data_IF_341929607289
#
_entry.id   IF_341929607289
#
_cell.length_a   1.000
_cell.length_b   1.000
_cell.length_c   1.000
_cell.angle_alpha   90.00
_cell.angle_beta   90.00
_cell.angle_gamma   90.00
#
_symmetry.space_group_name_H-M   'P 1'
#
loop_
_entity.id
_entity.type
_entity.pdbx_description
1 polymer ?
#
# COMPACT_ATOMS: atom_id res chain seq x y z
N UNK A 1 -59.57 42.65 27.05
CA UNK A 1 -58.45 41.88 26.77
C UNK A 1 -58.23 40.53 27.00
N UNK A 2 -58.16 39.78 26.41
CA UNK A 2 -58.37 37.77 26.54
C UNK A 2 -56.37 37.55 25.96
N UNK A 3 -55.96 37.05 26.83
CA UNK A 3 -54.06 36.57 26.12
C UNK A 3 -54.22 35.07 25.49
N UNK A 4 -54.13 35.59 24.26
CA UNK A 4 -54.27 34.51 23.13
C UNK A 4 -53.12 33.60 23.45
N UNK A 5 -53.43 32.49 24.28
CA UNK A 5 -52.73 31.18 24.07
C UNK A 5 -51.86 31.13 23.20
N UNK A 6 -50.51 31.00 23.62
CA UNK A 6 -49.32 30.13 22.94
C UNK A 6 -49.20 28.88 22.65
N UNK A 7 -49.89 28.34 23.46
CA UNK A 7 -50.20 26.38 23.17
C UNK A 7 -50.35 26.04 22.23
N UNK A 8 -50.79 26.55 21.01
CA UNK A 8 -51.50 26.13 19.80
C UNK A 8 -50.44 25.62 19.10
N UNK A 9 -48.91 25.84 19.22
CA UNK A 9 -48.04 25.46 18.69
C UNK A 9 -47.84 24.06 18.48
N UNK A 10 -47.07 23.99 20.16
CA UNK A 10 -46.55 22.73 20.57
C UNK A 10 -47.87 21.94 20.85
N UNK A 11 -48.90 22.01 20.77
CA UNK A 11 -50.20 21.08 21.42
C UNK A 11 -50.35 20.51 19.70
N UNK A 12 -50.14 20.99 18.61
CA UNK A 12 -50.18 20.93 16.82
C UNK A 12 -49.00 19.88 16.88
N UNK A 13 -47.94 20.13 17.25
CA UNK A 13 -46.59 19.38 17.25
C UNK A 13 -46.72 17.85 17.85
N UNK A 14 -47.66 18.21 19.01
CA UNK A 14 -47.65 16.51 19.31
C UNK A 14 -48.52 15.88 19.21
N UNK A 15 -49.54 16.65 18.10
CA UNK A 15 -50.89 15.66 17.93
C UNK A 15 -49.94 15.07 16.55
N UNK A 16 -49.52 15.82 15.86
CA UNK A 16 -48.76 16.21 14.86
C UNK A 16 -47.54 14.60 14.58
N UNK A 17 -46.93 14.33 15.78
CA UNK A 17 -45.92 13.00 15.87
C UNK A 17 -47.22 12.00 16.34
N UNK A 18 -47.79 12.00 17.18
CA UNK A 18 -48.63 10.79 17.60
C UNK A 18 -49.55 10.36 16.27
N UNK A 19 -49.76 11.18 15.68
CA UNK A 19 -50.42 10.75 14.10
C UNK A 19 -49.29 10.21 13.19
N UNK A 20 -48.22 10.55 13.31
CA UNK A 20 -47.40 10.16 12.75
C UNK A 20 -46.52 9.00 12.98
N UNK A 21 -46.74 8.57 14.88
CA UNK A 21 -46.25 7.29 15.15
C UNK A 21 -47.04 6.60 14.86
N UNK A 22 -48.69 6.68 15.36
CA UNK A 22 -49.96 5.81 14.52
C UNK A 22 -49.25 5.15 13.31
N UNK A 23 -49.29 5.98 12.63
CA UNK A 23 -49.08 5.56 11.02
C UNK A 23 -47.91 4.65 10.58
N UNK A 24 -46.68 4.82 11.50
CA UNK A 24 -45.71 3.89 11.90
C UNK A 24 -45.89 2.50 12.53
N UNK A 25 -47.00 2.21 13.00
CA UNK A 25 -47.25 1.30 13.65
C UNK A 25 -48.25 0.53 13.23
N UNK A 26 -48.94 1.50 12.18
CA UNK A 26 -50.19 0.41 11.07
C UNK A 26 -49.14 0.03 10.03
N UNK A 27 -48.22 0.35 9.71
CA UNK A 27 -47.53 0.07 8.96
C UNK A 27 -45.90 -0.18 8.94
N UNK A 28 -45.73 -1.19 9.90
CA UNK A 28 -44.16 -1.45 10.54
C UNK A 28 -43.24 -2.37 9.44
N UNK A 29 -43.41 -2.69 8.79
CA UNK A 29 -42.59 -3.50 7.87
C UNK A 29 -42.45 -2.31 6.25
N UNK A 30 -43.14 -1.72 6.29
CA UNK A 30 -42.74 -0.19 5.34
C UNK A 30 -41.70 0.66 6.20
N UNK A 31 -42.28 0.73 7.52
CA UNK A 31 -41.54 2.25 8.17
C UNK A 31 -40.11 1.90 8.40
N UNK A 32 -39.86 0.63 8.70
CA UNK A 32 -38.45 -0.25 9.20
C UNK A 32 -37.92 -0.56 7.69
N UNK A 33 -38.56 -0.71 6.58
CA UNK A 33 -37.62 -0.61 5.31
C UNK A 33 -37.06 0.68 5.03
N UNK A 34 -37.88 1.76 5.21
CA UNK A 34 -37.81 3.01 4.67
C UNK A 34 -36.53 3.24 5.43
N UNK A 35 -36.83 3.18 7.09
CA UNK A 35 -35.62 3.52 8.24
C UNK A 35 -34.60 3.28 7.66
N UNK A 36 -34.97 1.30 7.50
CA UNK A 36 -33.52 1.04 6.87
C UNK A 36 -32.39 1.26 5.82
N UNK A 37 -33.32 2.09 5.11
CA UNK A 37 -32.52 2.24 3.61
C UNK A 37 -31.96 3.41 3.82
N UNK A 38 -32.71 4.44 4.52
CA UNK A 38 -31.93 5.51 4.95
C UNK A 38 -30.80 5.35 5.95
N UNK A 39 -31.13 4.77 7.01
CA UNK A 39 -29.87 4.42 7.67
C UNK A 39 -28.37 4.03 7.29
N UNK A 40 -28.83 3.10 6.35
CA UNK A 40 -27.75 2.49 5.70
C UNK A 40 -27.22 3.81 4.94
N UNK A 41 -27.82 3.85 4.20
CA UNK A 41 -26.90 5.09 2.98
C UNK A 41 -26.22 6.17 3.68
N UNK A 42 -27.02 6.40 4.52
CA UNK A 42 -26.19 7.80 5.69
C UNK A 42 -24.74 7.21 6.41
N UNK A 43 -24.83 5.61 7.01
CA UNK A 43 -23.63 5.04 7.42
C UNK A 43 -22.67 4.87 6.57
N UNK A 44 -23.13 4.08 5.37
CA UNK A 44 -22.13 3.70 4.19
C UNK A 44 -21.24 5.37 3.97
N UNK A 45 -22.26 6.51 3.97
CA UNK A 45 -21.42 7.56 3.05
C UNK A 45 -20.49 8.29 4.54
N UNK A 46 -21.06 8.36 5.28
CA UNK A 46 -20.00 8.05 6.93
C UNK A 46 -18.90 7.61 7.01
N UNK A 47 -18.57 6.21 6.34
CA UNK A 47 -17.92 5.00 6.87
C UNK A 47 -16.85 5.46 6.43
N UNK A 48 -17.26 5.87 4.47
CA UNK A 48 -15.99 6.02 3.51
C UNK A 48 -15.84 6.72 3.88
N UNK A 49 -16.51 8.28 3.91
CA UNK A 49 -15.56 9.47 4.32
C UNK A 49 -14.36 9.42 5.39
N UNK A 50 -15.02 8.45 6.52
CA UNK A 50 -13.98 8.34 7.68
C UNK A 50 -12.60 7.83 7.14
N UNK A 51 -13.06 6.46 6.18
CA UNK A 51 -11.98 5.48 5.44
C UNK A 51 -11.29 6.42 4.86
N UNK A 52 -11.44 6.89 3.87
CA UNK A 52 -10.97 8.32 2.90
C UNK A 52 -9.64 8.99 3.55
N UNK A 53 -10.31 9.80 4.90
CA UNK A 53 -9.71 10.26 5.63
C UNK A 53 -8.57 9.66 6.83
N UNK A 54 -8.68 8.68 7.09
CA UNK A 54 -7.99 7.99 7.72
C UNK A 54 -6.88 7.49 6.88
N UNK A 55 -7.04 6.76 5.28
CA UNK A 55 -6.04 6.28 4.59
C UNK A 55 -5.61 7.67 4.17
N UNK A 56 -5.83 8.72 3.28
CA UNK A 56 -5.31 9.81 3.11
C UNK A 56 -4.31 10.57 4.28
N UNK A 57 -4.37 10.04 5.53
CA UNK A 57 -3.32 10.52 6.78
C UNK A 57 -2.54 9.87 6.54
N UNK A 58 -2.84 8.46 7.00
CA UNK A 58 -1.76 7.19 6.69
C UNK A 58 -1.05 7.12 5.45
N UNK A 59 -1.02 7.69 4.23
CA UNK A 59 -0.68 8.21 2.85
C UNK A 59 0.57 8.92 3.38
N UNK A 60 0.00 10.49 3.75
CA UNK A 60 0.86 11.56 3.95
C UNK A 60 1.70 11.60 5.22
N UNK A 61 1.31 10.77 6.15
CA UNK A 61 2.69 10.41 7.24
C UNK A 61 3.58 9.48 6.99
N UNK A 62 2.82 8.48 6.03
CA UNK A 62 4.38 7.94 5.30
C UNK A 62 5.17 8.24 3.99
N UNK A 63 4.66 9.01 3.11
CA UNK A 63 5.47 9.83 2.59
C UNK A 63 6.26 10.88 3.37
N UNK A 64 5.81 11.49 4.41
CA UNK A 64 7.03 12.26 5.15
C UNK A 64 7.77 11.58 5.84
N UNK A 65 7.47 10.29 6.38
CA UNK A 65 8.63 9.77 6.96
C UNK A 65 9.77 9.17 5.92
N UNK A 66 9.37 8.72 4.91
CA UNK A 66 10.27 7.76 3.95
C UNK A 66 11.18 8.95 3.11
N UNK A 67 10.59 10.14 3.39
CA UNK A 67 12.04 10.95 2.92
C UNK A 67 11.30 11.17 0.97
N UNK A 68 11.30 12.82 0.70
CA UNK A 68 10.30 13.02 -0.82
C UNK A 68 11.65 12.82 -2.07
N UNK A 69 12.78 12.47 -2.06
CA UNK A 69 13.10 12.84 -2.85
C UNK A 69 13.60 11.12 -3.91
N UNK A 70 12.95 9.91 -2.77
CA UNK A 70 13.39 8.48 -3.37
C UNK A 70 12.14 8.17 -4.78
N UNK A 71 12.60 7.58 -5.45
CA UNK A 71 11.38 7.14 -6.72
C UNK A 71 11.67 5.50 -7.34
N UNK A 72 11.05 4.83 -7.91
CA UNK A 72 11.14 3.59 -8.01
C UNK A 72 11.03 3.26 -9.55
N UNK A 73 11.57 2.15 -9.89
CA UNK A 73 11.57 1.80 -11.55
C UNK A 73 11.16 0.08 -11.31
N UNK A 74 10.16 0.14 -11.78
CA UNK A 74 9.19 -1.04 -12.04
C UNK A 74 9.14 -1.48 -13.40
N UNK A 75 8.76 -2.97 -13.54
CA UNK A 75 8.54 -3.51 -15.17
C UNK A 75 7.04 -2.86 -15.48
N UNK A 76 5.96 -2.61 -14.24
CA UNK A 76 5.13 -2.01 -14.94
C UNK A 76 4.11 -1.91 -13.58
N UNK A 77 3.59 -0.87 -13.71
CA UNK A 77 2.47 0.53 -12.75
C UNK A 77 0.88 0.61 -12.76
N UNK A 78 0.31 0.01 -12.36
CA UNK A 78 -1.09 0.04 -12.55
C UNK A 78 -1.38 2.32 -12.34
N UNK A 79 -1.83 2.60 -13.04
CA UNK A 79 -2.25 4.18 -12.43
C UNK A 79 -3.90 3.75 -12.69
N UNK A 80 -4.15 3.56 -12.23
CA UNK A 80 -5.97 3.05 -11.86
C UNK A 80 -6.74 1.97 -11.73
N UNK A 81 -7.71 1.63 -11.67
CA UNK A 81 -8.37 0.76 -11.64
C UNK A 81 -8.42 -0.20 -12.84
N UNK A 82 -7.77 -1.62 -13.10
CA UNK A 82 -7.65 -2.11 -13.97
C UNK A 82 -8.62 -3.57 -13.75
N UNK A 83 -9.08 -3.36 -14.50
CA UNK A 83 -10.33 -5.03 -14.76
C UNK A 83 -9.98 -6.23 -15.26
N UNK A 84 -8.91 -7.11 -14.28
CA UNK A 84 -8.39 -7.66 -15.30
C UNK A 84 -9.28 -9.34 -14.85
N UNK A 85 -9.67 -10.33 -16.22
CA UNK A 85 -10.31 -10.98 -16.28
C UNK A 85 -8.94 -12.26 -14.96
N UNK A 86 -8.45 -12.21 -14.77
CA UNK A 86 -7.18 -13.08 -13.81
C UNK A 86 -6.44 -14.28 -14.75
N UNK A 87 -6.32 -14.08 -16.17
CA UNK A 87 -6.08 -14.70 -17.11
C UNK A 87 -4.63 -13.40 -17.47
N UNK A 88 -3.34 -14.35 -17.15
CA UNK A 88 -2.06 -13.76 -17.75
C UNK A 88 -1.97 -12.92 -19.36
N UNK A 89 -3.04 -13.60 -19.96
CA UNK A 89 -2.96 -13.29 -21.16
C UNK A 89 -3.42 -11.90 -21.87
N UNK A 90 -3.85 -11.31 -21.09
CA UNK A 90 -4.51 -9.97 -21.20
C UNK A 90 -4.08 -8.94 -20.31
N UNK A 91 -2.96 -9.29 -19.38
CA UNK A 91 -2.33 -8.61 -18.71
C UNK A 91 -1.54 -7.95 -19.19
N UNK A 92 -1.44 -6.06 -19.02
CA UNK A 92 -0.66 -5.57 -19.70
C UNK A 92 0.68 -5.43 -19.81
N UNK A 93 1.19 -6.16 -18.46
CA UNK A 93 3.20 -6.44 -17.98
C UNK A 93 3.25 -7.26 -19.08
N UNK A 94 2.72 -8.32 -19.70
CA UNK A 94 3.36 -9.48 -20.47
C UNK A 94 3.86 -8.68 -21.83
N UNK A 95 3.82 -7.66 -21.96
CA UNK A 95 4.63 -7.38 -23.30
C UNK A 95 5.92 -5.90 -22.71
N UNK A 96 5.89 -6.31 -21.44
CA UNK A 96 6.87 -5.78 -20.71
C UNK A 96 8.17 -6.44 -20.71
N UNK A 97 9.73 -6.04 -20.74
CA UNK A 97 10.51 -6.80 -20.35
C UNK A 97 10.66 -6.54 -18.71
N UNK A 98 11.16 -7.50 -18.39
CA UNK A 98 11.86 -7.56 -17.21
C UNK A 98 13.29 -6.38 -17.08
N UNK A 99 13.23 -5.83 -16.07
CA UNK A 99 14.14 -4.77 -15.25
C UNK A 99 15.09 -6.14 -15.07
N UNK A 100 16.67 -5.69 -15.29
CA UNK A 100 18.06 -6.38 -15.12
C UNK A 100 18.66 -5.60 -14.07
N UNK A 101 19.51 -6.34 -13.76
CA UNK A 101 20.67 -5.65 -12.87
C UNK A 101 21.54 -4.93 -13.29
N UNK A 102 21.77 -5.68 -14.82
CA UNK A 102 23.06 -4.46 -16.05
C UNK A 102 22.09 -2.62 -15.94
N UNK A 103 20.50 -3.16 -16.10
CA UNK A 103 19.94 -1.78 -16.07
C UNK A 103 19.95 -1.01 -14.65
N UNK A 104 19.74 -1.97 -13.52
CA UNK A 104 20.31 -1.73 -12.11
C UNK A 104 21.14 -0.61 -12.02
N UNK A 105 22.37 -1.53 -12.60
CA UNK A 105 24.17 -0.53 -13.15
C UNK A 105 23.95 0.43 -13.67
N UNK A 106 23.18 0.46 -14.69
CA UNK A 106 23.26 1.79 -15.45
C UNK A 106 22.98 2.80 -14.92
N UNK A 107 21.62 2.79 -14.32
CA UNK A 107 21.06 4.02 -13.58
C UNK A 107 21.99 4.55 -12.12
N UNK A 108 22.37 3.39 -11.43
CA UNK A 108 23.49 3.96 -10.82
C UNK A 108 24.74 4.37 -11.26
N UNK A 109 24.73 4.41 -12.60
CA UNK A 109 25.84 5.65 -12.62
C UNK A 109 25.56 6.75 -12.83
N UNK A 110 24.61 7.31 -13.59
CA UNK A 110 24.20 8.84 -13.95
C UNK A 110 24.69 9.30 -12.48
N UNK A 111 25.03 10.85 -13.26
CA UNK A 111 25.24 12.09 -12.80
C UNK A 111 24.59 12.27 -11.56
N UNK A 112 23.06 12.18 -11.84
CA UNK A 112 21.72 12.65 -10.92
C UNK A 112 21.64 11.65 -10.17
N UNK A 113 22.23 10.32 -9.61
CA UNK A 113 22.09 9.08 -8.59
C UNK A 113 22.96 9.23 -7.66
N UNK A 114 22.63 9.53 -6.61
CA UNK A 114 23.57 9.36 -5.60
C UNK A 114 23.51 7.49 -5.37
N UNK A 115 22.60 6.94 -4.95
CA UNK A 115 22.13 5.67 -4.54
C UNK A 115 21.32 4.39 -5.55
N UNK A 116 21.25 3.45 -5.65
CA UNK A 116 20.14 2.44 -5.76
C UNK A 116 19.74 1.87 -4.91
N UNK A 117 18.58 0.83 -4.80
CA UNK A 117 18.47 -0.53 -4.08
C UNK A 117 17.53 -1.11 -4.71
N UNK A 118 18.34 -2.54 -5.33
CA UNK A 118 17.42 -3.53 -6.00
C UNK A 118 16.61 -4.23 -4.79
N UNK A 119 15.62 -4.13 -4.94
CA UNK A 119 14.61 -5.06 -4.31
C UNK A 119 13.36 -6.39 -4.49
N UNK A 120 13.42 -7.69 -4.49
CA UNK A 120 13.22 -8.75 -4.78
C UNK A 120 11.92 -9.37 -3.88
N UNK A 121 10.73 -9.51 -3.93
CA UNK A 121 10.23 -9.60 -2.70
C UNK A 121 9.00 -11.66 -2.83
N UNK A 122 9.51 -11.84 -1.68
CA UNK A 122 8.38 -13.19 -1.39
C UNK A 122 8.30 -13.43 0.10
N UNK A 123 7.26 -14.45 -0.20
CA UNK A 123 7.17 -15.29 1.34
C UNK A 123 7.40 -16.62 1.69
N UNK A 124 7.87 -16.49 2.62
CA UNK A 124 8.04 -18.31 2.89
C UNK A 124 7.79 -18.48 4.48
N UNK A 125 8.62 -19.12 4.75
CA UNK A 125 8.72 -19.82 6.07
C UNK A 125 9.68 -19.83 6.91
N UNK A 126 9.93 -19.51 7.68
CA UNK A 126 11.29 -19.13 9.09
C UNK A 126 10.99 -19.92 10.25
N UNK A 127 11.85 -20.19 10.68
CA UNK A 127 11.63 -21.24 11.98
C UNK A 127 13.23 -20.81 12.82
N UNK A 128 12.57 -21.09 14.02
CA UNK A 128 13.88 -21.16 14.78
C UNK A 128 13.83 -21.78 16.08
N UNK A 129 14.18 -22.79 16.63
CA UNK A 129 14.27 -23.71 18.07
C UNK A 129 12.70 -24.31 18.03
N UNK A 130 12.25 -25.01 16.49
CA UNK A 130 10.56 -25.62 16.80
C UNK A 130 9.68 -24.43 16.46
N UNK A 131 9.85 -23.40 16.73
CA UNK A 131 8.90 -22.00 16.47
C UNK A 131 8.89 -22.05 15.13
N UNK A 132 7.89 -22.15 14.31
CA UNK A 132 7.69 -21.79 12.71
C UNK A 132 6.73 -20.72 12.43
N UNK A 133 7.22 -19.33 11.91
CA UNK A 133 6.24 -19.29 11.05
C UNK A 133 6.12 -19.02 9.73
N UNK A 134 4.83 -19.47 9.19
CA UNK A 134 4.61 -20.19 7.51
C UNK A 134 4.75 -19.09 6.71
N UNK A 135 4.40 -17.90 6.90
CA UNK A 135 4.48 -16.99 5.93
C UNK A 135 5.24 -15.94 6.81
N UNK A 136 6.27 -15.42 6.17
CA UNK A 136 7.54 -14.16 6.53
C UNK A 136 7.46 -13.36 5.22
N UNK A 137 7.49 -11.94 4.96
CA UNK A 137 7.95 -11.11 3.96
C UNK A 137 9.20 -11.47 4.18
N UNK A 138 9.94 -11.99 2.95
CA UNK A 138 11.02 -11.55 2.81
C UNK A 138 11.76 -10.73 1.81
N UNK A 139 12.84 -9.77 1.88
CA UNK A 139 13.42 -9.11 0.78
C UNK A 139 14.64 -9.42 0.68
N UNK A 140 15.34 -9.39 -0.48
CA UNK A 140 16.50 -9.49 -1.29
C UNK A 140 16.86 -8.59 -1.73
N UNK A 141 17.86 -7.50 -1.30
CA UNK A 141 18.21 -5.98 -1.25
C UNK A 141 19.84 -6.19 -1.33
N UNK A 142 20.13 -5.16 -1.62
CA UNK A 142 21.48 -4.36 -1.91
C UNK A 142 21.73 -4.07 -0.87
N UNK A 143 23.47 -3.32 -0.68
CA UNK A 143 23.77 -3.16 1.16
C UNK A 143 23.57 -1.62 0.84
N UNK A 144 22.82 -0.84 -0.09
CA UNK A 144 22.49 0.04 0.70
C UNK A 144 21.05 0.65 0.63
N UNK A 145 20.47 -0.49 1.05
CA UNK A 145 18.81 -0.66 0.90
C UNK A 145 18.44 0.49 2.20
N UNK A 146 19.28 0.54 3.05
CA UNK A 146 18.57 1.22 4.42
C UNK A 146 18.51 3.02 4.56
N UNK A 147 19.45 3.11 3.14
CA UNK A 147 19.89 4.55 2.51
C UNK A 147 19.20 4.91 2.09
N UNK A 148 18.48 3.85 0.75
CA UNK A 148 17.72 4.18 -0.22
C UNK A 148 15.86 4.48 0.32
N UNK A 149 16.20 3.07 0.77
CA UNK A 149 14.31 2.83 1.42
C UNK A 149 14.14 3.22 2.55
N UNK A 150 15.11 3.90 3.24
CA UNK A 150 15.06 4.45 4.65
C UNK A 150 14.94 3.19 6.11
N UNK A 151 15.00 3.72 6.91
CA UNK A 151 15.09 2.61 8.44
C UNK A 151 16.58 2.42 8.97
N UNK A 152 16.42 2.40 10.09
CA UNK A 152 17.51 2.41 11.22
C UNK A 152 18.00 1.25 11.47
N UNK A 153 18.90 0.86 11.87
CA UNK A 153 19.27 -0.49 12.13
C UNK A 153 19.56 -0.48 13.84
N UNK A 154 18.50 -0.96 14.38
CA UNK A 154 18.84 -0.65 16.18
C UNK A 154 20.06 -1.27 16.84
N UNK A 155 19.83 -2.45 16.12
CA UNK A 155 21.10 -3.34 16.77
C UNK A 155 22.15 -4.66 15.97
N UNK A 156 22.97 -4.76 16.13
CA UNK A 156 23.63 -5.48 15.26
C UNK A 156 24.25 -4.69 13.75
N UNK A 157 24.17 -4.92 12.85
CA UNK A 157 24.87 -4.35 11.57
C UNK A 157 24.48 -4.72 10.10
N UNK A 158 24.21 -4.12 8.98
CA UNK A 158 23.83 -4.20 7.69
C UNK A 158 25.11 -5.21 7.02
N UNK A 159 24.39 -5.89 6.22
CA UNK A 159 24.96 -7.01 5.35
C UNK A 159 26.37 -5.82 4.64
N UNK A 160 27.60 -6.45 4.00
CA UNK A 160 28.50 -5.47 3.49
C UNK A 160 28.67 -5.97 1.89
N UNK A 161 29.26 -5.11 1.24
CA UNK A 161 29.57 -5.74 -0.31
C UNK A 161 30.12 -6.86 -0.47
N UNK A 162 30.87 -7.32 0.79
CA UNK A 162 31.74 -8.61 0.82
C UNK A 162 30.73 -9.33 0.34
N UNK A 163 30.02 -9.50 1.18
CA UNK A 163 28.87 -10.36 1.57
C UNK A 163 27.81 -10.35 0.55
N UNK A 164 27.27 -9.47 -0.18
CA UNK A 164 26.24 -9.16 -0.76
C UNK A 164 27.28 -10.17 -2.28
N UNK A 165 28.44 -9.53 -2.66
CA UNK A 165 29.00 -10.49 -3.53
C UNK A 165 29.40 -12.30 -3.32
N UNK A 166 29.61 -12.23 -1.96
CA UNK A 166 29.76 -13.70 -2.20
C UNK A 166 28.51 -14.98 -2.03
N UNK A 167 27.22 -14.00 -1.69
CA UNK A 167 26.42 -14.47 -1.61
C UNK A 167 26.00 -15.18 -0.23
N UNK A 168 26.42 -14.34 0.71
CA UNK A 168 26.86 -15.08 1.76
C UNK A 168 25.28 -14.96 2.29
N UNK A 169 24.98 -16.24 3.43
CA UNK A 169 23.77 -16.60 4.31
C UNK A 169 23.27 -15.74 6.19
N UNK A 170 23.13 -14.22 5.40
CA UNK A 170 22.72 -13.37 6.70
C UNK A 170 21.83 -13.12 6.55
N UNK A 171 21.29 -12.55 7.37
CA UNK A 171 19.99 -11.68 7.55
C UNK A 171 19.27 -11.10 8.39
N UNK A 172 18.57 -9.88 7.82
CA UNK A 172 18.32 -8.99 9.03
C UNK A 172 16.88 -8.83 8.92
N UNK A 173 16.86 -8.67 10.16
CA UNK A 173 15.10 -9.26 10.67
C UNK A 173 14.37 -7.43 11.20
N UNK A 174 13.06 -7.32 11.05
CA UNK A 174 12.84 -6.38 12.25
C UNK A 174 12.24 -6.98 13.46
N UNK A 175 11.47 -5.91 14.01
CA UNK A 175 11.15 -6.29 15.69
C UNK A 175 10.21 -7.18 16.00
N UNK A 176 9.27 -7.13 14.27
CA UNK A 176 8.08 -7.99 14.51
C UNK A 176 8.31 -9.66 14.53
N UNK A 177 9.41 -9.63 13.87
CA UNK A 177 10.06 -10.98 13.55
C UNK A 177 10.98 -11.42 14.80
N UNK A 178 11.47 -10.52 15.22
CA UNK A 178 12.57 -10.66 16.47
C UNK A 178 11.52 -10.88 17.48
N UNK A 179 10.57 -9.95 18.35
CA UNK A 179 9.39 -10.47 19.62
C UNK A 179 8.52 -11.92 19.06
N UNK A 180 8.31 -12.40 17.33
CA UNK A 180 7.79 -13.92 17.26
C UNK A 180 9.09 -14.78 17.66
N UNK A 181 9.89 -14.88 17.09
CA UNK A 181 10.88 -15.84 17.26
C UNK A 181 11.44 -16.33 18.74
N UNK A 182 12.08 -15.14 18.85
CA UNK A 182 12.96 -14.69 20.20
C UNK A 182 12.45 -13.56 21.06
N UNK A 183 11.18 -14.62 21.88
CA UNK A 183 10.80 -13.54 22.81
C UNK A 183 11.68 -13.33 24.13
N UNK A 184 12.06 -12.47 24.76
CA UNK A 184 13.18 -11.66 25.82
C UNK A 184 14.83 -12.58 25.59
N UNK A 185 15.12 -12.82 24.11
CA UNK A 185 16.48 -13.38 23.52
C UNK A 185 16.71 -12.49 22.37
N UNK A 186 17.98 -12.00 23.03
CA UNK A 186 18.88 -11.50 21.84
C UNK A 186 18.95 -11.82 20.81
N UNK A 187 18.47 -11.91 19.04
CA UNK A 187 18.57 -12.56 18.25
C UNK A 187 20.07 -12.41 17.26
N UNK A 188 21.00 -11.48 17.92
CA UNK A 188 21.85 -11.07 16.69
C UNK A 188 22.97 -12.79 17.17
N UNK A 189 23.62 -13.00 16.39
CA UNK A 189 24.41 -14.42 16.04
C UNK A 189 23.98 -15.68 15.70
N UNK A 190 22.64 -15.51 16.19
CA UNK A 190 21.29 -17.01 16.17
C UNK A 190 21.24 -17.33 14.39
N UNK A 191 20.78 -18.61 14.56
CA UNK A 191 20.83 -18.85 13.50
C UNK A 191 19.24 -19.17 13.21
N UNK A 192 18.81 -18.89 12.16
CA UNK A 192 17.33 -19.11 11.68
C UNK A 192 17.03 -19.80 10.74
N UNK A 193 15.93 -20.34 10.40
CA UNK A 193 16.09 -21.67 8.67
C UNK A 193 15.13 -20.81 7.63
N UNK A 194 15.30 -20.49 6.84
CA UNK A 194 14.76 -19.69 5.73
C UNK A 194 14.95 -20.65 3.98
N UNK A 195 13.99 -21.27 3.82
CA UNK A 195 13.30 -21.77 3.17
C UNK A 195 14.35 -23.14 3.31
N UNK A 196 14.42 -23.78 4.47
CA UNK A 196 15.01 -24.82 4.96
C UNK A 196 16.75 -24.57 5.53
N UNK A 197 17.15 -23.29 4.57
CA UNK A 197 18.56 -23.28 4.80
C UNK A 197 18.74 -22.17 5.91
N UNK A 198 20.07 -22.77 6.92
CA UNK A 198 20.26 -21.44 7.97
C UNK A 198 21.01 -20.70 7.13
N UNK A 199 20.19 -19.30 8.00
CA UNK A 199 21.12 -18.10 8.05
C UNK A 199 21.31 -16.91 9.45
N UNK A 200 23.00 -16.53 9.41
CA UNK A 200 22.64 -15.41 10.56
C UNK A 200 22.03 -14.56 10.60
N UNK A 201 21.64 -14.01 11.83
CA UNK A 201 20.47 -13.31 12.34
C UNK A 201 22.24 -11.83 12.05
N UNK A 202 22.24 -11.31 11.72
CA UNK A 202 23.34 -10.44 11.94
C UNK A 202 22.62 -8.86 12.44
N UNK A 203 21.29 -8.31 12.33
CA UNK A 203 21.57 -6.76 12.38
C UNK A 203 19.56 -7.13 12.67
N UNK A 204 19.13 -6.07 13.66
CA UNK A 204 17.95 -5.98 13.59
C UNK A 204 17.72 -4.74 13.29
N UNK A 205 16.57 -4.37 12.43
CA UNK A 205 16.13 -2.93 11.67
C UNK A 205 14.91 -2.61 12.07
N UNK A 206 14.45 -1.23 12.11
CA UNK A 206 13.27 -0.82 12.30
C UNK A 206 13.08 -0.30 11.17
N UNK A 207 12.04 -1.05 10.30
CA UNK A 207 11.44 -0.37 9.39
C UNK A 207 10.75 1.18 9.23
N UNK A 208 11.36 1.67 7.95
CA UNK A 208 10.45 3.09 7.76
C UNK A 208 9.12 2.48 6.88
N UNK A 209 8.69 3.28 7.47
CA UNK A 209 7.16 3.82 7.10
C UNK A 209 6.73 3.83 6.37
N UNK A 210 6.25 2.49 5.63
CA UNK A 210 6.43 2.67 3.79
C UNK A 210 4.99 2.31 3.19
N UNK A 211 4.35 2.88 2.28
CA UNK A 211 2.82 2.06 1.61
C UNK A 211 2.64 1.19 1.30
N UNK A 212 3.81 0.59 1.14
CA UNK A 212 3.71 -0.59 0.39
C UNK A 212 3.85 -1.94 1.53
N UNK A 213 4.37 -1.60 2.93
CA UNK A 213 4.85 -2.05 4.02
C UNK A 213 3.72 -2.19 5.47
N UNK A 214 3.30 -3.17 5.67
CA UNK A 214 2.94 -3.24 6.90
C UNK A 214 4.12 -2.98 8.11
N UNK A 215 4.44 -2.43 8.78
CA UNK A 215 5.03 -2.38 9.58
C UNK A 215 4.70 -2.93 10.99
N UNK A 216 3.78 -3.33 11.12
CA UNK A 216 3.17 -4.42 11.63
C UNK A 216 3.64 -6.24 11.50
N UNK A 217 3.60 -6.54 10.51
CA UNK A 217 4.09 -7.61 10.16
C UNK A 217 5.99 -8.06 10.12
N UNK A 218 5.62 -9.26 9.94
CA UNK A 218 7.17 -10.18 10.62
C UNK A 218 7.73 -9.83 9.13
N UNK A 219 9.24 -9.43 8.84
CA UNK A 219 9.77 -9.23 8.01
C UNK A 219 11.02 -9.43 8.01
N UNK A 220 12.23 -9.86 6.78
CA UNK A 220 13.56 -9.83 6.69
C UNK A 220 14.18 -9.50 5.88
N UNK A 221 15.27 -9.03 5.28
CA UNK A 221 15.62 -8.27 4.51
C UNK A 221 17.63 -9.37 4.53
N UNK A 222 17.50 -9.77 3.44
CA UNK A 222 19.09 -11.23 2.77
C UNK A 222 19.91 -10.04 1.85
N UNK A 223 20.90 -10.41 1.42
CA UNK A 223 21.50 -10.03 0.10
C UNK A 223 21.06 -10.69 -1.19
N UNK A 224 20.83 -10.12 -2.26
CA UNK A 224 19.89 -10.40 -3.22
C UNK A 224 20.41 -11.20 -3.90
N UNK A 225 21.72 -11.32 -4.22
CA UNK A 225 22.69 -12.27 -4.93
C UNK A 225 22.26 -13.85 -3.95
N UNK A 226 21.59 -13.88 -2.59
CA UNK A 226 21.80 -15.07 -1.72
C UNK A 226 20.05 -15.20 -2.05
N UNK A 227 19.16 -14.36 -1.85
CA UNK A 227 17.49 -14.70 -2.45
C UNK A 227 17.25 -14.87 -3.50
N UNK A 228 17.76 -14.78 -4.93
CA UNK A 228 17.93 -14.97 -6.22
C UNK A 228 18.14 -16.93 -6.20
N UNK A 229 18.96 -17.45 -5.50
CA UNK A 229 19.46 -18.49 -5.18
C UNK A 229 18.87 -19.55 -4.26
N UNK A 230 18.12 -18.58 -3.05
CA UNK A 230 17.60 -19.87 -2.22
C UNK A 230 15.78 -19.48 -2.08
N UNK A 231 15.19 -18.26 -2.44
CA UNK A 231 13.61 -17.81 -2.51
C UNK A 231 13.13 -18.61 -3.41
N UNK A 232 12.03 -19.15 -3.65
CA UNK A 232 11.03 -19.01 -4.25
C UNK A 232 10.37 -17.76 -4.10
N UNK A 233 10.77 -17.34 -5.28
CA UNK A 233 9.91 -15.78 -6.22
C UNK A 233 9.01 -15.22 -7.81
N UNK A 234 8.67 -14.68 -8.04
CA UNK A 234 8.03 -14.77 -9.11
C UNK A 234 9.06 -13.70 -9.51
N UNK A 235 9.37 -14.14 -10.83
CA UNK A 235 10.40 -13.73 -11.50
C UNK A 235 10.20 -12.14 -12.14
N UNK A 236 10.72 -11.51 -12.19
CA UNK A 236 10.60 -10.49 -13.32
C UNK A 236 9.84 -8.93 -12.41
N UNK A 237 9.58 -9.07 -11.36
CA UNK A 237 8.89 -7.92 -10.66
C UNK A 237 9.44 -7.45 -9.84
N UNK A 238 11.07 -7.32 -10.13
CA UNK A 238 12.21 -6.29 -9.75
C UNK A 238 12.20 -5.24 -9.29
N UNK A 239 11.93 -4.56 -8.41
CA UNK A 239 12.40 -3.46 -8.26
C UNK A 239 13.61 -2.30 -8.11
N UNK A 240 13.78 -1.37 -8.99
CA UNK A 240 15.07 -0.52 -8.79
C UNK A 240 14.53 0.67 -7.69
N UNK A 241 14.96 1.00 -6.54
CA UNK A 241 14.96 2.07 -5.71
C UNK A 241 15.99 3.08 -5.70
N UNK A 242 15.33 4.47 -6.21
CA UNK A 242 16.74 5.50 -6.94
C UNK A 242 16.57 6.49 -5.51
N UNK A 243 17.94 7.01 -5.58
CA UNK A 243 18.12 8.06 -3.89
C UNK A 243 18.69 8.94 -5.33
N UNK A 244 18.11 10.57 -5.49
CA UNK A 244 18.62 11.07 -6.24
C UNK A 244 19.94 11.78 -5.49
N UNK A 245 20.87 12.59 -6.12
CA UNK A 245 21.99 13.31 -5.53
C UNK A 245 21.01 14.43 -4.67
N UNK A 246 21.76 14.71 -3.93
CA UNK A 246 21.63 16.42 -3.20
C UNK A 246 21.35 17.84 -4.24
N UNK A 247 22.19 17.63 -5.17
CA UNK A 247 22.33 18.68 -5.99
C UNK A 247 20.90 18.18 -7.23
N UNK A 248 20.45 17.31 -7.43
CA UNK A 248 19.64 17.17 -8.17
C UNK A 248 18.19 17.47 -7.89
N UNK A 249 17.31 17.64 -9.02
CA UNK A 249 15.59 17.81 -8.47
C UNK A 249 15.29 15.94 -8.58
N UNK A 250 14.17 15.69 -8.05
CA UNK A 250 13.98 14.23 -7.84
C UNK A 250 13.41 14.05 -9.78
N UNK A 251 12.56 15.41 -10.31
CA UNK A 251 12.21 15.41 -12.16
C UNK A 251 13.47 15.01 -12.68
N UNK A 252 14.85 15.69 -12.30
CA UNK A 252 15.93 15.76 -13.23
C UNK A 252 16.77 14.55 -13.45
N UNK A 253 16.52 13.92 -12.09
CA UNK A 253 17.12 12.27 -12.19
C UNK A 253 16.20 11.05 -12.72
N UNK A 254 14.84 11.80 -12.57
CA UNK A 254 13.44 11.05 -13.14
C UNK A 254 13.96 11.13 -14.90
N UNK A 255 14.12 11.82 -15.19
CA UNK A 255 14.08 12.35 -16.80
C UNK A 255 15.49 11.96 -17.68
N UNK A 256 16.78 11.35 -16.32
CA UNK A 256 17.55 10.94 -16.96
C UNK A 256 18.21 9.72 -17.01
N UNK A 257 16.84 9.33 -16.11
CA UNK A 257 16.90 7.54 -15.49
C UNK A 257 16.07 6.87 -16.97
N UNK A 258 15.07 7.83 -17.33
CA UNK A 258 13.84 7.42 -18.32
C UNK A 258 14.80 7.60 -19.46
N UNK A 259 15.99 8.39 -19.93
CA UNK A 259 16.41 9.14 -21.09
C UNK A 259 17.37 7.08 -21.53
N UNK A 260 18.42 6.76 -20.52
CA UNK A 260 19.38 6.28 -20.08
C UNK A 260 18.25 4.76 -20.69
N UNK A 261 17.26 4.59 -19.88
CA UNK A 261 16.59 3.14 -19.89
C UNK A 261 15.84 3.37 -21.43
N UNK A 262 15.50 4.12 -22.04
CA UNK A 262 15.12 4.28 -23.47
C UNK A 262 16.25 3.89 -24.27
N UNK A 263 17.36 4.24 -24.08
CA UNK A 263 17.92 4.15 -25.20
C UNK A 263 19.02 2.80 -24.76
N UNK A 264 19.08 2.31 -23.67
CA UNK A 264 19.32 1.08 -23.60
C UNK A 264 18.78 -0.28 -24.12
N UNK A 265 17.42 -0.02 -24.23
CA UNK A 265 15.93 -0.67 -24.54
C UNK A 265 16.09 -0.57 -26.27
N UNK A 266 17.04 0.36 -26.95
CA UNK A 266 16.19 0.98 -28.58
C UNK A 266 15.17 1.23 -27.93
N UNK A 267 14.10 2.11 -27.50
CA UNK A 267 13.52 3.07 -27.81
C UNK A 267 13.49 4.01 -28.36
N UNK A 268 12.34 3.76 -29.71
CA UNK A 268 11.91 4.59 -31.14
C UNK A 268 11.66 6.38 -30.19
N UNK A 269 11.98 7.69 -30.54
CA UNK A 269 11.35 8.64 -30.13
C UNK A 269 9.66 8.66 -30.31
N UNK A 270 8.77 9.35 -29.22
CA UNK A 270 7.74 8.77 -29.15
C UNK A 270 6.75 7.29 -29.12
N UNK A 271 7.36 6.38 -29.13
CA UNK A 271 7.09 5.20 -28.51
C UNK A 271 6.51 5.29 -27.16
N UNK A 272 6.25 4.32 -26.36
CA UNK A 272 5.37 4.29 -25.07
C UNK A 272 6.45 3.75 -24.20
N UNK A 273 6.72 4.30 -22.74
CA UNK A 273 7.78 3.53 -22.46
C UNK A 273 7.42 1.94 -21.74
N UNK A 274 8.24 0.61 -21.89
CA UNK A 274 8.08 -0.61 -21.51
C UNK A 274 8.41 -0.84 -19.87
N UNK A 275 8.65 0.36 -19.43
CA UNK A 275 9.15 0.39 -17.79
C UNK A 275 7.62 1.33 -17.25
N UNK A 276 8.01 1.45 -16.06
CA UNK A 276 7.19 2.39 -14.86
C UNK A 276 8.31 3.25 -14.15
N UNK A 277 8.09 4.06 -14.14
CA UNK A 277 8.66 5.04 -13.16
C UNK A 277 7.62 6.15 -12.44
N UNK A 278 7.96 5.60 -10.87
CA UNK A 278 7.15 5.78 -9.64
C UNK A 278 7.33 6.50 -8.83
N UNK A 279 6.36 7.73 -8.83
CA UNK A 279 6.86 8.73 -7.95
C UNK A 279 5.95 8.47 -6.79
N UNK A 280 6.16 9.01 -5.55
CA UNK A 280 5.36 9.39 -4.41
C UNK A 280 3.93 10.22 -5.15
N UNK A 281 4.30 10.86 -5.98
CA UNK A 281 3.05 11.93 -6.45
C UNK A 281 2.16 11.21 -6.82
N UNK A 282 3.11 10.26 -8.12
CA UNK A 282 2.70 9.12 -8.67
C UNK A 282 1.37 8.48 -7.91
N UNK A 283 1.52 8.25 -7.00
CA UNK A 283 1.26 6.71 -6.34
C UNK A 283 -0.58 7.94 -5.25
N UNK A 284 0.00 8.47 -5.21
CA UNK A 284 -0.70 9.69 -4.24
C UNK A 284 -1.96 10.10 -5.51
N UNK A 285 -1.97 10.44 -6.88
CA UNK A 285 -2.75 10.66 -7.78
C UNK A 285 -3.42 9.17 -8.14
N UNK A 286 -3.05 7.98 -8.24
CA UNK A 286 -3.35 6.98 -8.32
C UNK A 286 -4.35 6.60 -7.65
N UNK A 287 -3.92 7.15 -6.07
CA UNK A 287 -4.58 6.24 -4.75
C UNK A 287 -5.93 7.65 -5.02
N UNK A 288 -5.86 9.11 -4.85
CA UNK A 288 -6.79 9.58 -5.22
C UNK A 288 -8.34 9.34 -6.40
N UNK A 289 -7.42 9.28 -7.46
CA UNK A 289 -7.98 8.47 -8.46
C UNK A 289 -9.48 6.96 -8.02
N UNK A 290 -8.66 6.19 -7.66
CA UNK A 290 -9.61 5.19 -7.14
C UNK A 290 -10.68 5.55 -5.82
N UNK A 291 -10.07 6.20 -4.91
CA UNK A 291 -10.75 6.77 -3.54
C UNK A 291 -11.83 7.47 -4.54
N UNK A 292 -11.77 8.29 -5.70
CA UNK A 292 -12.63 9.23 -5.79
C UNK A 292 -13.94 8.51 -6.51
N UNK A 293 -13.35 7.38 -7.42
CA UNK A 293 -14.04 6.32 -8.19
C UNK A 293 -15.27 5.36 -7.26
N UNK A 294 -14.73 4.89 -5.83
CA UNK A 294 -15.42 4.52 -4.98
C UNK A 294 -16.53 5.43 -4.34
N UNK A 295 -16.03 7.05 -3.94
CA UNK A 295 -17.01 7.69 -3.40
C UNK A 295 -18.09 7.94 -4.60
N UNK A 296 -17.94 7.73 -5.96
CA UNK A 296 -19.13 7.99 -6.86
C UNK A 296 -19.55 7.01 -6.64
N UNK A 297 -19.43 5.65 -6.83
CA UNK A 297 -20.16 4.73 -6.79
C UNK A 297 -20.85 4.69 -5.51
N UNK A 298 -19.96 4.78 -4.21
CA UNK A 298 -21.11 4.61 -3.34
C UNK A 298 -22.30 5.81 -3.48
N UNK A 299 -21.98 7.18 -3.29
CA UNK A 299 -23.33 8.28 -3.69
C UNK A 299 -23.91 7.69 -4.63
N UNK A 300 -23.64 6.77 -5.84
CA UNK A 300 -25.45 6.35 -6.41
C UNK A 300 -25.81 4.93 -5.55
N UNK A 301 -25.51 4.17 -5.43
CA UNK A 301 -25.79 3.41 -4.36
C UNK A 301 -26.86 3.82 -3.20
N UNK A 302 -26.21 4.84 -2.44
CA UNK A 302 -26.67 5.88 -1.44
C UNK A 302 -28.03 6.46 -1.92
N UNK A 303 -27.65 7.07 -3.08
CA UNK A 303 -28.89 8.12 -3.48
C UNK A 303 -30.14 6.98 -4.17
N UNK A 304 -30.09 5.59 -4.40
CA UNK A 304 -30.66 5.09 -4.59
C UNK A 304 -31.21 3.97 -3.32
N UNK A 305 -30.89 3.80 -2.28
CA UNK A 305 -31.40 3.45 -0.71
C UNK A 305 -32.23 4.58 -0.27
N UNK A 306 -32.12 6.13 -0.34
CA UNK A 306 -32.38 7.18 -0.41
C UNK A 306 -34.05 8.08 -1.47
N UNK A 307 -33.81 7.62 -2.51
CA UNK A 307 -34.80 7.16 -3.64
C UNK A 307 -35.54 5.92 -3.05
N UNK A 308 -35.44 4.94 -2.81
CA UNK A 308 -36.42 3.49 -2.44
C UNK A 308 -37.27 4.34 -1.25
N UNK A 309 -36.37 4.98 0.04
CA UNK A 309 -36.82 5.47 1.03
C UNK A 309 -37.79 6.70 1.23
N UNK A 310 -37.90 7.50 0.22
CA UNK A 310 -38.79 8.66 -0.25
C UNK A 310 -39.66 8.20 -0.82
N UNK A 311 -39.63 7.18 -1.74
CA UNK A 311 -41.18 6.78 -2.71
C UNK A 311 -41.68 5.85 -1.33
N UNK A 312 -40.97 4.94 0.00
CA UNK A 312 -41.69 4.63 1.06
C UNK A 312 -42.50 5.76 1.91
N UNK A 313 -42.22 6.75 1.74
CA UNK A 313 -42.65 8.22 2.78
C UNK A 313 -43.77 8.59 1.82
N UNK A 314 -43.39 8.76 0.73
CA UNK A 314 -44.82 9.04 -0.14
C UNK A 314 -45.60 8.07 -0.01
N UNK A 315 -45.71 6.86 -0.50
CA UNK A 315 -46.55 6.25 -0.27
C UNK A 315 -47.67 5.64 1.10
N UNK A 316 -46.75 5.92 2.17
CA UNK A 316 -47.48 6.06 3.37
C UNK A 316 -48.09 7.64 3.62
N UNK A 317 -47.88 8.69 2.89
CA UNK A 317 -48.67 9.84 3.18
C UNK A 317 -49.71 10.06 2.44
N UNK A 318 -50.35 9.08 0.94
CA UNK A 318 -50.66 8.65 0.39
C UNK A 318 -52.19 7.98 0.62
#
# INVERSE_FOLDING_TARGET
MTPRRKWSFVSRMLEGSAIALDSIRANKVRATLTILGVAIGVTVVIAMGSAITGINRSITSILEAAGPKTFFVQRYFSGGLEVSDGSDELSPWRRMPWLTVEEAQLIRSLPTVREINIGEYSQGPVSFEGVELKSVDMAGMTPTWNLVNGGDILSGRNFTNMEYAAGARVVIINDKLAESLFPRRDPIGKRIKLFGEPFEVIGLHAEAASLFSNADEPRLAIPHTTFTKVAEYQKGWMEIAVLPTDSATVQEAQDQVVAALRTERGLRPGAPDNFAVVTQDRVLDTFNKITAAFFIAMIVLSSVGLMVGGVGVVAIMM
#
